data_IF_014691416586
#
_entry.id   IF_014691416586
#
_cell.length_a   1.000
_cell.length_b   1.000
_cell.length_c   1.000
_cell.angle_alpha   90.00
_cell.angle_beta   90.00
_cell.angle_gamma   90.00
#
_symmetry.space_group_name_H-M   'P 1'
#
loop_
_entity.id
_entity.type
_entity.pdbx_description
1 polymer ?
#
# COMPACT_ATOMS: atom_id res chain seq x y z
N UNK A 1 -6.81 -67.05 46.74
CA UNK A 1 -5.64 -67.08 45.99
C UNK A 1 -5.01 -66.06 45.40
N UNK A 2 -3.44 -66.32 46.30
CA UNK A 2 -2.47 -66.47 46.06
C UNK A 2 -2.23 -65.97 44.58
N UNK A 3 -1.29 -64.39 44.38
CA UNK A 3 0.33 -64.49 45.04
C UNK A 3 0.70 -62.21 45.19
N UNK A 4 1.20 -61.98 45.40
CA UNK A 4 2.79 -61.91 45.85
C UNK A 4 3.79 -61.38 44.63
N UNK A 5 4.36 -60.14 44.42
CA UNK A 5 5.45 -59.89 44.90
C UNK A 5 5.63 -58.18 44.43
N UNK A 6 6.33 -57.63 45.34
CA UNK A 6 7.12 -56.24 45.22
C UNK A 6 8.61 -56.74 45.01
N UNK A 7 9.25 -56.58 43.55
CA UNK A 7 10.53 -56.54 43.47
C UNK A 7 10.62 -55.11 42.27
N UNK A 8 12.14 -54.22 43.06
CA UNK A 8 13.07 -53.87 43.75
C UNK A 8 13.76 -52.66 43.39
N UNK A 9 14.68 -51.96 44.12
CA UNK A 9 14.80 -50.62 43.90
C UNK A 9 16.35 -50.99 43.28
N UNK A 10 16.87 -50.11 42.64
CA UNK A 10 18.51 -49.85 42.48
C UNK A 10 18.26 -48.13 41.59
N UNK A 11 19.15 -47.16 42.07
CA UNK A 11 19.56 -45.99 41.23
C UNK A 11 20.68 -45.90 40.61
N UNK A 12 20.52 -45.56 39.48
CA UNK A 12 21.77 -45.54 38.74
C UNK A 12 21.88 -44.10 38.15
N UNK A 13 22.20 -42.94 38.74
CA UNK A 13 23.01 -41.69 37.98
C UNK A 13 23.39 -41.48 36.94
N UNK A 14 23.38 -41.18 35.60
CA UNK A 14 24.30 -40.51 34.20
C UNK A 14 23.42 -39.32 34.00
N UNK A 15 23.97 -38.47 34.26
CA UNK A 15 23.45 -37.03 33.83
C UNK A 15 24.28 -36.42 32.41
N UNK A 16 23.18 -36.33 31.50
CA UNK A 16 23.59 -34.82 31.17
C UNK A 16 22.84 -34.79 29.80
N UNK A 17 22.28 -33.02 29.96
CA UNK A 17 22.38 -31.81 29.05
C UNK A 17 21.10 -33.01 28.07
N UNK A 18 19.91 -31.18 28.07
CA UNK A 18 19.18 -30.33 26.85
C UNK A 18 18.10 -30.90 27.07
N UNK A 19 17.31 -30.28 27.56
CA UNK A 19 15.78 -29.89 27.70
C UNK A 19 15.86 -28.66 28.41
N UNK A 20 16.48 -27.34 28.00
CA UNK A 20 16.33 -26.04 27.74
C UNK A 20 16.07 -25.60 26.50
N UNK A 21 15.06 -25.36 25.51
CA UNK A 21 14.77 -24.39 24.86
C UNK A 21 12.88 -25.22 24.34
N UNK A 22 12.05 -24.40 24.07
CA UNK A 22 11.59 -23.09 24.47
C UNK A 22 10.83 -22.46 25.22
N UNK A 23 11.07 -21.68 25.84
CA UNK A 23 10.32 -20.68 26.10
C UNK A 23 9.73 -19.80 24.77
N UNK A 24 8.89 -20.53 24.24
CA UNK A 24 8.54 -20.16 22.82
C UNK A 24 7.38 -18.72 23.51
N UNK A 25 8.46 -17.22 24.08
CA UNK A 25 7.82 -16.17 24.35
C UNK A 25 6.98 -15.75 23.03
N UNK A 26 5.12 -15.77 23.61
CA UNK A 26 4.40 -15.27 22.60
C UNK A 26 4.78 -13.38 22.44
N UNK A 27 5.78 -13.36 21.86
CA UNK A 27 6.02 -12.40 21.09
C UNK A 27 4.41 -11.60 21.02
N UNK A 28 3.83 -10.61 21.52
CA UNK A 28 2.57 -10.11 20.91
C UNK A 28 3.40 -9.49 19.48
N UNK A 29 2.24 -10.29 18.97
CA UNK A 29 2.25 -9.86 17.25
C UNK A 29 1.77 -8.63 17.29
N UNK A 30 2.57 -7.34 16.64
CA UNK A 30 1.85 -6.40 17.13
C UNK A 30 1.63 -5.54 15.23
N UNK A 31 0.26 -5.14 15.80
CA UNK A 31 0.34 -4.36 13.87
C UNK A 31 1.08 -3.95 13.52
N UNK A 32 0.97 -3.54 12.25
CA UNK A 32 1.92 -3.19 11.51
C UNK A 32 2.22 -1.47 11.90
N UNK A 33 3.63 -1.35 12.20
CA UNK A 33 4.41 -0.18 12.35
C UNK A 33 4.27 1.14 11.29
N UNK A 34 3.42 2.28 11.96
CA UNK A 34 3.53 3.39 10.77
C UNK A 34 4.43 3.30 9.69
N UNK A 35 5.85 2.93 10.62
CA UNK A 35 7.07 2.96 9.24
C UNK A 35 6.77 1.60 8.30
N UNK A 36 6.56 0.49 8.77
CA UNK A 36 5.97 -0.58 8.06
C UNK A 36 5.32 -0.32 7.03
N UNK A 37 4.13 0.19 7.36
CA UNK A 37 3.02 -0.10 6.25
C UNK A 37 3.63 1.77 5.53
N UNK A 38 3.79 2.86 5.50
CA UNK A 38 5.05 4.19 5.34
C UNK A 38 5.77 3.07 4.09
N UNK A 39 6.34 1.92 4.45
CA UNK A 39 7.86 1.33 3.14
C UNK A 39 7.29 0.87 2.09
N UNK A 40 5.27 0.34 2.85
CA UNK A 40 4.75 -0.50 1.89
C UNK A 40 4.07 0.31 0.79
N UNK A 41 3.92 1.36 1.27
CA UNK A 41 3.33 2.23 0.41
C UNK A 41 4.67 3.36 -0.60
N UNK A 42 5.90 3.33 -0.40
CA UNK A 42 6.76 4.26 -0.98
C UNK A 42 6.89 3.62 -2.53
N UNK A 43 6.47 2.59 -2.90
CA UNK A 43 6.71 2.09 -3.97
C UNK A 43 5.37 2.37 -4.91
N UNK A 44 4.31 3.45 -4.51
CA UNK A 44 3.43 3.72 -5.10
C UNK A 44 3.77 5.49 -5.28
N UNK A 45 3.84 6.05 -6.75
CA UNK A 45 4.09 6.72 -7.02
C UNK A 45 2.55 7.35 -7.19
N UNK A 46 2.32 8.90 -6.60
CA UNK A 46 1.05 9.15 -6.99
C UNK A 46 1.34 10.25 -7.64
N UNK A 47 0.40 11.44 -8.12
CA UNK A 47 0.75 12.97 -8.50
C UNK A 47 0.17 13.72 -7.67
N UNK A 48 1.00 14.73 -7.18
CA UNK A 48 0.44 16.45 -7.05
C UNK A 48 0.55 17.39 -8.08
N UNK A 49 -0.55 18.07 -8.33
CA UNK A 49 0.02 19.30 -8.87
C UNK A 49 0.27 20.00 -8.33
N UNK A 50 2.33 20.58 -8.75
CA UNK A 50 3.00 21.45 -7.66
C UNK A 50 3.08 22.94 -8.60
N UNK A 51 3.94 23.78 -8.43
CA UNK A 51 4.85 25.02 -8.86
C UNK A 51 5.95 24.20 -8.96
N UNK A 52 7.50 24.83 -9.44
CA UNK A 52 8.62 24.27 -9.63
C UNK A 52 9.44 24.28 -8.09
N UNK A 53 8.88 24.70 -7.41
CA UNK A 53 9.22 24.40 -6.00
C UNK A 53 8.67 23.23 -5.28
N UNK A 54 7.88 22.19 -5.84
CA UNK A 54 7.39 21.74 -5.22
C UNK A 54 6.07 21.51 -4.66
N UNK A 55 5.93 22.79 -3.99
CA UNK A 55 4.92 23.31 -3.40
C UNK A 55 3.30 22.71 -4.10
N UNK A 56 2.67 22.32 -3.21
CA UNK A 56 1.35 21.80 -4.10
C UNK A 56 0.41 22.94 -3.99
N UNK A 57 -0.57 22.66 -5.28
CA UNK A 57 -1.79 23.56 -5.61
C UNK A 57 -2.79 23.20 -4.96
N UNK A 58 -2.65 23.79 -3.31
CA UNK A 58 -3.91 23.65 -2.59
C UNK A 58 -5.11 24.92 -2.41
N UNK A 59 -6.48 24.49 -2.35
CA UNK A 59 -7.26 25.54 -1.86
C UNK A 59 -7.44 25.53 -0.28
N UNK A 60 -7.84 26.50 0.47
CA UNK A 60 -8.56 26.54 1.79
C UNK A 60 -9.03 25.89 2.08
N UNK A 61 -9.83 25.18 3.30
CA UNK A 61 -10.78 24.71 3.47
C UNK A 61 -12.03 25.79 3.66
N UNK A 62 -13.22 25.56 3.63
CA UNK A 62 -14.24 26.81 3.97
C UNK A 62 -14.41 27.14 5.53
N UNK A 63 -14.63 27.99 5.83
CA UNK A 63 -14.67 28.44 7.05
C UNK A 63 -15.89 27.89 7.56
N UNK A 64 -16.16 27.32 8.60
CA UNK A 64 -17.38 27.02 9.65
C UNK A 64 -17.21 27.61 10.62
N UNK A 65 -19.07 28.38 10.73
CA UNK A 65 -19.16 28.94 11.60
C UNK A 65 -18.22 30.50 12.51
N UNK A 66 -17.93 30.98 11.23
CA UNK A 66 -17.27 32.50 11.22
C UNK A 66 -15.84 32.05 12.09
N UNK A 67 -14.77 31.12 12.06
CA UNK A 67 -13.43 30.39 12.35
C UNK A 67 -12.82 30.58 10.93
N UNK A 68 -11.43 31.36 11.43
CA UNK A 68 -10.47 31.15 10.32
C UNK A 68 -10.68 30.12 9.31
N UNK A 69 -10.10 29.64 8.02
CA UNK A 69 -9.87 28.60 7.65
C UNK A 69 -8.99 27.64 7.93
N UNK A 70 -8.96 26.65 9.15
CA UNK A 70 -8.10 26.39 9.51
C UNK A 70 -7.05 25.26 8.77
N UNK A 71 -6.72 25.40 7.40
CA UNK A 71 -6.22 24.47 6.97
C UNK A 71 -6.52 24.66 5.18
N UNK A 72 -5.61 23.63 4.45
CA UNK A 72 -6.10 23.33 2.94
C UNK A 72 -6.10 22.13 2.63
N UNK A 73 -6.44 21.79 1.33
CA UNK A 73 -6.79 19.99 0.76
C UNK A 73 -6.19 20.67 -0.77
N UNK A 74 -5.28 19.60 -0.85
CA UNK A 74 -4.70 19.24 -2.71
C UNK A 74 -5.24 18.16 -2.84
N UNK A 75 -5.14 17.89 -4.50
CA UNK A 75 -5.41 16.61 -5.47
C UNK A 75 -4.32 15.92 -5.37
N UNK A 76 -4.97 14.61 -5.27
CA UNK A 76 -3.93 13.32 -5.07
C UNK A 76 -4.17 13.14 -6.87
N UNK A 77 -3.35 12.56 -7.49
CA UNK A 77 -3.55 11.42 -8.94
C UNK A 77 -3.15 10.89 -8.32
N UNK A 78 -3.84 9.51 -8.65
CA UNK A 78 -3.79 8.03 -9.00
C UNK A 78 -2.44 7.82 -10.55
N UNK A 79 -3.30 8.91 -11.45
CA UNK A 79 -2.45 9.10 -12.80
C UNK A 79 -1.93 9.68 -13.25
N UNK A 80 -0.77 9.54 -13.85
CA UNK A 80 0.05 11.08 -14.46
C UNK A 80 -0.72 11.73 -15.41
N UNK A 81 -1.22 10.98 -16.12
CA UNK A 81 -2.34 11.27 -17.46
C UNK A 81 -3.33 12.64 -17.09
N UNK A 82 -4.05 11.72 -16.10
CA UNK A 82 -4.96 12.74 -15.17
C UNK A 82 -4.69 14.34 -14.45
N UNK A 83 -3.36 14.25 -14.23
CA UNK A 83 -2.93 15.26 -13.50
C UNK A 83 -2.58 16.38 -14.88
N UNK A 84 -1.97 15.19 -15.73
CA UNK A 84 -1.08 16.53 -16.57
C UNK A 84 -2.58 17.22 -17.52
N UNK A 85 -3.82 16.41 -17.37
CA UNK A 85 -5.29 16.78 -18.21
C UNK A 85 -5.71 18.00 -17.54
N UNK A 86 -5.91 17.56 -16.28
CA UNK A 86 -6.12 18.99 -15.09
C UNK A 86 -5.12 20.33 -15.25
N UNK A 87 -3.96 19.98 -15.40
CA UNK A 87 -3.65 21.03 -16.25
C UNK A 87 -3.30 21.80 -17.43
N UNK A 88 -3.91 20.62 -18.13
CA UNK A 88 -4.04 21.42 -19.14
C UNK A 88 -5.71 22.11 -19.31
N UNK A 89 -6.54 21.99 -18.61
CA UNK A 89 -7.92 22.25 -18.17
C UNK A 89 -7.45 23.51 -17.66
N UNK A 90 -7.02 23.63 -16.63
CA UNK A 90 -6.47 24.81 -16.07
C UNK A 90 -5.79 25.91 -16.93
N UNK A 91 -5.36 25.55 -17.96
CA UNK A 91 -4.50 25.96 -19.00
C UNK A 91 -5.17 26.76 -19.82
N UNK A 92 -6.22 26.28 -19.64
CA UNK A 92 -7.68 26.84 -21.51
C UNK A 92 -8.41 27.61 -20.72
N UNK A 93 -8.88 27.86 -19.16
CA UNK A 93 -9.93 28.91 -18.66
C UNK A 93 -10.29 29.82 -19.34
N UNK A 94 -10.83 30.62 -19.75
CA UNK A 94 -10.88 32.12 -20.02
C UNK A 94 -10.86 33.13 -18.91
N UNK A 95 -10.73 34.17 -18.82
CA UNK A 95 -10.59 35.31 -18.23
C UNK A 95 -9.93 34.88 -16.94
N UNK A 96 -8.96 34.92 -16.76
CA UNK A 96 -8.24 34.74 -15.70
C UNK A 96 -7.36 35.85 -15.58
N UNK A 97 -7.56 36.22 -14.27
CA UNK A 97 -6.57 37.30 -14.07
C UNK A 97 -4.91 36.86 -14.21
N UNK A 98 -4.17 38.33 -14.01
CA UNK A 98 -2.35 37.94 -14.25
C UNK A 98 -1.99 36.97 -13.51
N UNK A 99 -2.22 37.26 -11.80
CA UNK A 99 -1.73 36.14 -11.11
C UNK A 99 -1.79 34.79 -11.01
N UNK A 100 -3.30 34.28 -11.73
CA UNK A 100 -4.05 33.19 -12.03
C UNK A 100 -2.96 32.59 -13.01
N UNK A 101 -2.97 33.65 -14.15
CA UNK A 101 -2.28 33.08 -15.44
C UNK A 101 -1.04 32.61 -15.25
N UNK A 102 0.18 33.51 -14.55
CA UNK A 102 1.29 33.24 -14.17
C UNK A 102 1.48 31.94 -13.21
N UNK A 103 0.80 31.96 -12.40
CA UNK A 103 0.48 29.98 -11.26
C UNK A 103 0.23 29.14 -12.29
N UNK A 104 -0.82 29.56 -13.28
CA UNK A 104 -1.11 28.09 -14.28
C UNK A 104 0.00 27.85 -15.04
N UNK A 105 0.76 28.51 -15.61
CA UNK A 105 1.74 28.35 -16.62
C UNK A 105 2.95 27.36 -15.59
N UNK A 106 3.31 28.17 -14.19
CA UNK A 106 4.16 26.84 -13.43
C UNK A 106 3.96 25.52 -13.11
N UNK A 107 2.85 25.33 -13.07
CA UNK A 107 2.24 24.05 -12.65
C UNK A 107 2.57 22.97 -13.37
N UNK A 108 3.12 21.94 -12.93
CA UNK A 108 3.48 20.88 -13.32
C UNK A 108 3.07 19.46 -12.08
N UNK A 109 2.78 18.33 -12.77
CA UNK A 109 2.60 17.08 -12.36
C UNK A 109 4.13 16.64 -11.72
N UNK A 110 3.57 16.72 -10.40
CA UNK A 110 5.04 15.89 -9.65
C UNK A 110 4.99 14.40 -8.88
N UNK A 111 5.95 13.21 -9.00
CA UNK A 111 5.41 12.52 -8.48
C UNK A 111 5.40 12.29 -7.46
N UNK A 112 4.67 11.91 -6.39
CA UNK A 112 5.61 11.79 -5.14
C UNK A 112 4.85 10.09 -4.41
N UNK A 113 6.05 9.29 -3.58
CA UNK A 113 5.36 8.37 -3.06
C UNK A 113 4.17 8.54 -2.16
N UNK A 114 3.18 7.72 -2.60
CA UNK A 114 2.33 7.13 -1.26
C UNK A 114 2.96 7.34 0.12
N UNK A 115 3.70 6.60 0.54
CA UNK A 115 4.14 6.12 1.80
C UNK A 115 4.16 7.74 2.69
N UNK A 116 5.06 8.53 1.71
CA UNK A 116 5.21 10.09 1.96
C UNK A 116 3.93 11.13 3.02
N UNK A 117 2.91 10.47 1.77
CA UNK A 117 1.60 11.53 2.08
C UNK A 117 0.83 10.74 3.23
N UNK A 118 1.15 9.23 3.36
CA UNK A 118 0.57 8.27 4.44
C UNK A 118 1.44 9.18 5.71
N UNK A 119 2.52 9.02 5.89
CA UNK A 119 3.69 9.61 7.15
C UNK A 119 3.00 11.16 7.39
N UNK A 120 2.85 11.79 6.51
CA UNK A 120 2.46 13.43 6.39
C UNK A 120 1.22 13.86 7.14
N UNK A 121 0.12 12.56 6.72
CA UNK A 121 -0.93 12.68 7.24
C UNK A 121 -1.04 12.52 9.11
N UNK A 122 -0.62 11.04 8.93
CA UNK A 122 -0.34 10.55 10.46
C UNK A 122 0.59 11.95 11.12
N UNK A 123 1.49 12.44 11.01
CA UNK A 123 2.44 13.77 11.66
C UNK A 123 1.39 14.81 11.84
N UNK A 124 0.81 15.09 10.88
CA UNK A 124 0.05 16.00 10.87
C UNK A 124 -1.58 16.07 11.84
N UNK A 125 -1.93 14.62 12.06
CA UNK A 125 -3.04 14.25 12.60
C UNK A 125 -3.71 15.26 13.35
N UNK A 126 -3.15 16.07 14.66
CA UNK A 126 -3.60 16.69 15.27
C UNK A 126 -3.78 18.13 15.02
N UNK A 127 -2.83 18.91 14.32
CA UNK A 127 -2.58 20.06 13.60
C UNK A 127 -3.81 20.88 12.93
N UNK A 128 -4.20 21.92 13.65
CA UNK A 128 -5.66 22.15 13.18
C UNK A 128 -5.07 22.55 11.40
N UNK A 129 -4.73 23.54 11.01
CA UNK A 129 -4.26 24.10 9.82
C UNK A 129 -3.32 23.06 8.80
N UNK A 130 -3.51 21.99 8.94
CA UNK A 130 -2.60 20.35 8.32
C UNK A 130 -3.73 20.92 6.40
N UNK A 131 -2.67 20.48 5.86
CA UNK A 131 -2.77 20.27 4.64
C UNK A 131 -3.52 18.71 4.50
N UNK A 132 -4.53 18.45 3.87
CA UNK A 132 -5.59 17.87 3.31
C UNK A 132 -5.41 17.07 2.50
N UNK A 133 -5.52 15.57 1.94
CA UNK A 133 -5.38 15.21 0.64
C UNK A 133 -6.27 14.77 -0.08
N UNK A 134 -7.06 14.96 -1.10
CA UNK A 134 -8.47 14.68 -1.95
C UNK A 134 -7.66 13.96 -2.94
N UNK A 135 -8.00 12.45 -2.31
CA UNK A 135 -7.52 11.64 -3.80
C UNK A 135 -8.79 11.46 -5.11
N UNK A 136 -7.95 11.16 -5.98
CA UNK A 136 -8.61 11.07 -7.58
C UNK A 136 -8.14 9.67 -8.28
N UNK A 137 -9.30 8.84 -8.03
CA UNK A 137 -8.25 7.16 -8.66
C UNK A 137 -9.02 7.51 -10.14
N UNK A 138 -8.32 6.30 -10.46
CA UNK A 138 -8.53 6.48 -11.86
C UNK A 138 -10.18 5.67 -12.53
N UNK A 139 -10.67 6.99 -13.33
CA UNK A 139 -11.87 6.39 -13.81
C UNK A 139 -12.42 4.77 -14.29
N UNK A 140 -11.06 4.49 -15.36
CA UNK A 140 -11.50 3.01 -15.38
C UNK A 140 -11.46 2.44 -14.33
N UNK A 141 -10.54 2.21 -13.63
CA UNK A 141 -10.74 1.57 -12.18
C UNK A 141 -12.07 1.70 -11.57
N UNK A 142 -12.29 3.09 -11.14
CA UNK A 142 -13.31 2.88 -10.06
C UNK A 142 -14.48 1.92 -10.87
N UNK A 143 -14.80 2.03 -12.76
CA UNK A 143 -15.69 1.90 -13.31
C UNK A 143 -15.70 0.29 -13.40
N UNK A 144 -14.32 -0.35 -13.25
CA UNK A 144 -14.18 -2.16 -13.27
C UNK A 144 -14.32 -2.64 -11.61
N UNK A 145 -14.24 -1.45 -10.68
CA UNK A 145 -14.72 -1.42 -9.09
C UNK A 145 -16.05 -2.02 -8.95
N UNK A 146 -16.86 -1.41 -9.85
CA UNK A 146 -18.59 -0.73 -9.65
C UNK A 146 -18.83 -2.39 -10.47
N UNK A 147 -17.95 -2.44 -11.38
CA UNK A 147 -18.98 -3.57 -12.36
C UNK A 147 -18.97 -5.13 -11.57
N UNK A 148 -17.86 -5.09 -10.92
CA UNK A 148 -17.33 -6.63 -10.08
C UNK A 148 -18.10 -6.68 -9.03
N UNK A 149 -18.67 -5.49 -8.30
CA UNK A 149 -19.30 -5.21 -7.01
C UNK A 149 -20.82 -5.49 -7.11
N UNK A 150 -20.96 -5.15 -8.19
CA UNK A 150 -23.03 -5.08 -9.17
C UNK A 150 -22.73 -6.81 -9.36
N UNK A 151 -21.57 -7.20 -9.99
CA UNK A 151 -21.42 -8.86 -10.72
C UNK A 151 -21.84 -9.76 -9.19
N UNK A 152 -20.92 -9.54 -7.93
CA UNK A 152 -21.13 -10.20 -6.80
C UNK A 152 -22.32 -9.88 -6.19
N UNK A 153 -23.09 -9.31 -6.53
CA UNK A 153 -24.55 -8.60 -6.42
C UNK A 153 -24.52 -7.26 -5.18
N UNK A 154 -23.35 -6.92 -4.99
CA UNK A 154 -23.06 -5.24 -4.11
C UNK A 154 -23.91 -4.39 -5.35
N UNK A 155 -24.77 -3.80 -4.21
CA UNK A 155 -25.22 -2.33 -4.70
C UNK A 155 -24.58 -0.94 -4.15
N UNK A 156 -23.83 -0.92 -4.95
CA UNK A 156 -23.15 0.41 -4.38
C UNK A 156 -23.31 1.53 -5.36
N UNK A 157 -23.87 2.94 -5.27
CA UNK A 157 -24.07 3.66 -5.86
C UNK A 157 -23.55 4.89 -6.41
N UNK A 158 -21.73 4.88 -5.97
CA UNK A 158 -20.81 5.36 -5.92
C UNK A 158 -19.63 4.63 -5.09
N UNK A 159 -18.63 4.58 -5.71
CA UNK A 159 -17.38 4.29 -5.37
C UNK A 159 -16.32 5.68 -4.09
N UNK A 160 -16.23 5.38 -3.28
CA UNK A 160 -15.53 6.65 -2.40
C UNK A 160 -14.26 7.11 -2.05
N UNK A 161 -13.66 6.07 -3.04
CA UNK A 161 -11.75 5.99 -2.39
C UNK A 161 -11.37 5.46 -3.96
N UNK A 162 -9.96 4.96 -3.41
CA UNK A 162 -8.59 4.28 -4.53
C UNK A 162 -9.08 2.76 -4.77
N UNK A 163 -9.88 2.31 -5.99
CA UNK A 163 -10.50 0.73 -5.31
C UNK A 163 -8.89 -0.12 -5.56
N UNK A 164 -8.66 -1.04 -5.09
CA UNK A 164 -7.43 -1.86 -5.09
C UNK A 164 -8.49 -3.17 -5.35
N UNK A 165 -7.65 -4.30 -5.60
CA UNK A 165 -8.35 -5.59 -6.64
C UNK A 165 -7.57 -6.82 -5.88
N UNK A 166 -7.94 -7.58 -5.17
CA UNK A 166 -7.15 -8.44 -4.46
C UNK A 166 -8.01 -9.83 -5.12
N UNK A 167 -6.93 -10.90 -5.91
CA UNK A 167 -7.73 -12.37 -6.15
C UNK A 167 -7.79 -13.01 -4.93
N UNK A 168 -8.49 -13.98 -5.06
CA UNK A 168 -9.19 -15.27 -4.10
C UNK A 168 -9.61 -16.49 -4.62
N UNK A 169 -9.14 -17.44 -3.67
CA UNK A 169 -9.18 -18.90 -4.53
C UNK A 169 -10.73 -18.95 -4.27
N UNK A 170 -11.62 -18.52 -3.45
CA UNK A 170 -13.18 -18.21 -3.74
C UNK A 170 -13.43 -16.97 -3.11
N UNK A 171 -15.04 -16.83 -2.92
CA UNK A 171 -15.29 -15.83 -2.15
C UNK A 171 -15.16 -16.18 -0.55
N UNK A 172 -14.72 -17.20 0.04
CA UNK A 172 -14.54 -17.52 1.37
C UNK A 172 -13.19 -18.46 1.81
N UNK A 173 -12.74 -18.26 0.36
CA UNK A 173 -11.23 -18.43 0.80
C UNK A 173 -9.84 -17.84 0.61
N UNK A 174 -9.03 -17.86 1.60
CA UNK A 174 -7.24 -17.11 0.92
C UNK A 174 -7.51 -16.73 0.29
N UNK A 175 -6.35 -15.62 -0.04
CA UNK A 175 -6.16 -15.05 -1.15
C UNK A 175 -4.87 -15.20 -1.58
N UNK A 176 -4.87 -15.17 -3.46
CA UNK A 176 -3.62 -15.90 -3.84
C UNK A 176 -2.38 -15.17 -3.73
N UNK A 177 -1.53 -15.93 -3.08
CA UNK A 177 -0.37 -15.38 -3.48
C UNK A 177 0.36 -15.45 -4.74
N UNK A 178 1.65 -14.77 -4.81
CA UNK A 178 2.49 -15.16 -6.17
C UNK A 178 4.22 -14.68 -5.92
N UNK A 179 4.46 -15.29 -6.69
CA UNK A 179 6.12 -14.76 -6.26
C UNK A 179 7.03 -13.98 -6.75
N UNK A 180 7.76 -13.18 -6.12
CA UNK A 180 8.33 -11.82 -6.41
C UNK A 180 9.89 -12.42 -5.86
N UNK A 181 10.83 -11.73 -6.66
CA UNK A 181 12.47 -11.81 -6.36
C UNK A 181 12.90 -12.81 -8.07
N UNK A 182 14.24 -12.63 -7.17
CA UNK A 182 15.09 -13.69 -8.27
C UNK A 182 14.83 -15.56 -8.07
N UNK A 183 15.54 -16.55 -8.80
CA UNK A 183 15.06 -17.87 -8.41
C UNK A 183 15.98 -17.84 -6.55
N UNK A 184 16.64 -17.06 -6.48
CA UNK A 184 17.52 -17.92 -5.02
C UNK A 184 17.29 -16.86 -3.70
N UNK A 185 15.93 -15.72 -3.99
CA UNK A 185 15.38 -15.09 -2.92
C UNK A 185 14.22 -14.86 -3.02
N UNK A 186 13.37 -15.85 -3.54
CA UNK A 186 11.68 -16.00 -4.10
C UNK A 186 11.00 -15.58 -2.79
N UNK A 187 10.39 -14.72 -2.71
CA UNK A 187 9.17 -14.57 -1.35
C UNK A 187 7.92 -14.46 -2.06
N UNK A 188 7.03 -15.24 -1.08
CA UNK A 188 5.65 -15.27 -1.44
C UNK A 188 4.93 -14.19 -0.59
N UNK A 189 4.14 -13.13 -1.60
CA UNK A 189 3.11 -12.06 -1.30
C UNK A 189 2.08 -12.08 -1.62
N UNK A 190 0.94 -11.49 -1.12
CA UNK A 190 -0.36 -11.44 -1.42
C UNK A 190 -0.69 -10.05 -2.33
N UNK A 191 -0.47 -10.26 -3.64
CA UNK A 191 -0.43 -8.79 -4.36
C UNK A 191 -1.91 -8.04 -4.21
N UNK A 192 -1.73 -6.60 -3.99
CA UNK A 192 -2.78 -5.63 -3.93
C UNK A 192 -2.78 -4.50 -5.27
N UNK A 193 -3.54 -4.84 -6.17
CA UNK A 193 -3.55 -4.06 -7.38
C UNK A 193 -4.27 -2.96 -7.89
N UNK A 194 -3.51 -1.64 -7.64
CA UNK A 194 -4.79 -0.56 -7.97
C UNK A 194 -4.35 -0.97 -9.54
N UNK A 195 -5.15 -2.09 -10.47
CA UNK A 195 -5.32 -1.92 -11.42
C UNK A 195 -6.15 -3.46 -12.07
N UNK A 196 -7.30 -2.86 -12.21
CA UNK A 196 -8.35 -4.38 -12.58
C UNK A 196 -7.80 -5.20 -13.55
N UNK A 197 -7.15 -4.88 -14.56
CA UNK A 197 -6.24 -5.34 -15.68
C UNK A 197 -5.43 -6.58 -15.13
N UNK A 198 -4.83 -6.28 -14.04
CA UNK A 198 -3.66 -6.86 -13.47
C UNK A 198 -3.83 -7.74 -12.66
N UNK A 199 -4.85 -7.70 -12.09
CA UNK A 199 -5.83 -8.71 -10.85
C UNK A 199 -6.35 -10.22 -11.85
N UNK A 200 -7.21 -8.84 -12.81
CA UNK A 200 -7.88 -10.08 -13.94
C UNK A 200 -6.85 -10.98 -14.72
N UNK A 201 -5.56 -10.50 -15.00
CA UNK A 201 -4.40 -10.89 -15.25
C UNK A 201 -3.90 -12.76 -14.46
N UNK A 202 -4.02 -12.33 -13.03
CA UNK A 202 -3.57 -13.23 -12.09
C UNK A 202 -4.55 -13.90 -12.09
N UNK A 203 -5.99 -13.54 -12.31
CA UNK A 203 -7.35 -14.32 -11.79
C UNK A 203 -7.21 -15.68 -12.86
N UNK A 204 -6.60 -15.15 -14.15
CA UNK A 204 -6.69 -15.80 -15.59
C UNK A 204 -5.49 -17.28 -15.31
N UNK A 205 -4.94 -16.34 -14.40
CA UNK A 205 -3.67 -18.14 -14.35
C UNK A 205 -4.31 -18.83 -13.57
N UNK A 206 -4.87 -18.67 -12.60
CA UNK A 206 -5.14 -19.51 -11.02
C UNK A 206 -6.74 -20.37 -11.62
N UNK A 207 -7.67 -19.54 -12.77
CA UNK A 207 -9.29 -20.16 -12.82
C UNK A 207 -9.10 -21.05 -13.49
N UNK A 208 -8.17 -21.55 -13.98
CA UNK A 208 -8.00 -23.19 -14.40
C UNK A 208 -7.77 -24.11 -12.98
N UNK A 209 -7.38 -24.33 -12.05
CA UNK A 209 -7.32 -24.67 -11.50
C UNK A 209 -8.27 -24.29 -9.96
N UNK A 210 -8.40 -23.41 -9.97
CA UNK A 210 -9.73 -23.23 -8.69
C UNK A 210 -10.83 -22.11 -9.66
N UNK A 211 -11.87 -23.04 -10.42
CA UNK A 211 -12.60 -22.25 -11.00
C UNK A 211 -13.66 -21.34 -10.34
N UNK A 212 -13.45 -21.83 -8.79
CA UNK A 212 -14.41 -20.10 -8.15
C UNK A 212 -14.03 -19.42 -7.94
N UNK A 213 -12.33 -19.21 -8.27
CA UNK A 213 -11.65 -17.77 -7.87
C UNK A 213 -12.02 -16.55 -8.36
N UNK A 214 -12.27 -15.53 -7.71
CA UNK A 214 -12.64 -14.48 -7.94
C UNK A 214 -11.78 -12.85 -7.64
N UNK A 215 -12.13 -12.03 -8.05
CA UNK A 215 -11.63 -10.70 -7.25
C UNK A 215 -12.75 -10.09 -6.41
N UNK A 216 -12.27 -9.85 -5.49
CA UNK A 216 -12.10 -8.82 -4.35
C UNK A 216 -12.33 -7.81 -4.78
N UNK A 217 -12.74 -6.34 -4.31
CA UNK A 217 -13.03 -5.34 -4.86
C UNK A 217 -12.97 -4.47 -3.07
N UNK A 218 -11.81 -4.23 -2.51
CA UNK A 218 -11.97 -2.93 -1.33
C UNK A 218 -11.05 -1.47 -1.90
N UNK A 219 -11.38 -0.99 -0.75
CA UNK A 219 -10.76 0.16 -0.96
C UNK A 219 -9.40 0.20 -0.12
N UNK A 220 -8.70 1.55 -0.47
CA UNK A 220 -7.46 1.87 0.29
C UNK A 220 -7.55 2.20 1.67
N UNK A 221 -8.86 3.00 2.19
CA UNK A 221 -8.84 3.38 3.23
C UNK A 221 -8.90 2.01 4.05
N UNK A 222 -9.81 1.08 3.99
CA UNK A 222 -10.19 0.15 4.53
C UNK A 222 -9.05 -1.10 4.44
N UNK A 223 -7.84 -0.78 3.45
CA UNK A 223 -6.48 -1.60 3.68
C UNK A 223 -5.71 -1.07 4.79
N UNK A 224 -5.65 0.62 4.78
CA UNK A 224 -4.60 0.75 5.98
C UNK A 224 -5.39 0.51 7.07
N UNK A 225 -6.31 0.76 7.34
CA UNK A 225 -7.37 0.87 8.88
C UNK A 225 -6.91 -0.72 8.92
N UNK A 226 -7.28 -1.37 8.49
CA UNK A 226 -7.03 -2.79 8.75
C UNK A 226 -5.39 -3.16 8.78
N UNK A 227 -4.38 -2.70 8.64
CA UNK A 227 -2.86 -3.03 8.70
C UNK A 227 -2.66 -2.03 9.58
N UNK A 228 -3.42 -1.01 10.35
CA UNK A 228 -2.94 -0.26 11.07
C UNK A 228 -3.55 -0.89 12.45
N UNK A 229 -4.96 -1.57 12.57
CA UNK A 229 -5.50 -2.54 13.79
C UNK A 229 -5.72 -3.67 13.77
N UNK A 230 -5.17 -4.51 12.54
CA UNK A 230 -4.78 -5.72 12.78
C UNK A 230 -3.49 -6.55 13.03
N UNK A 231 -3.61 -7.51 13.05
CA UNK A 231 -2.19 -8.24 14.04
C UNK A 231 -2.25 -9.64 13.56
N UNK A 232 -2.33 -9.82 12.02
CA UNK A 232 -2.42 -10.75 11.10
C UNK A 232 -1.10 -11.32 10.62
N UNK A 233 -0.63 -12.01 10.73
CA UNK A 233 0.72 -12.83 9.83
C UNK A 233 0.70 -12.76 8.35
N UNK A 234 -0.32 -12.67 8.11
CA UNK A 234 -0.44 -12.39 6.39
C UNK A 234 -0.29 -11.21 5.95
N UNK A 235 -0.77 -10.28 6.57
CA UNK A 235 -0.76 -8.22 6.40
C UNK A 235 0.91 -8.29 6.17
N UNK A 236 2.00 -8.91 6.86
CA UNK A 236 3.34 -8.56 6.63
C UNK A 236 3.86 -9.00 5.07
N UNK A 237 2.98 -9.66 4.45
CA UNK A 237 2.92 -10.38 2.96
C UNK A 237 2.29 -9.63 2.14
N UNK A 238 1.65 -8.63 2.96
CA UNK A 238 0.86 -8.23 1.45
C UNK A 238 2.24 -6.85 0.58
N UNK A 239 2.01 -6.95 -0.51
CA UNK A 239 2.55 -5.72 -1.42
C UNK A 239 1.53 -5.00 -2.53
N UNK A 240 1.51 -3.55 -2.45
CA UNK A 240 0.92 -2.91 -3.55
C UNK A 240 1.58 -2.91 -4.22
N UNK A 241 0.74 -2.92 -5.54
CA UNK A 241 1.39 -3.18 -7.24
C UNK A 241 0.27 -1.60 -7.93
N UNK A 242 1.92 -0.80 -8.16
CA UNK A 242 1.05 0.38 -8.79
C UNK A 242 0.38 -0.47 -10.25
N UNK A 243 -0.31 0.92 -10.43
CA UNK A 243 -1.04 0.40 -12.12
C UNK A 243 -0.12 0.79 -12.81
N UNK A 244 0.02 0.42 -14.37
CA UNK A 244 1.13 0.21 -15.25
C UNK A 244 1.51 1.14 -15.96
N UNK A 245 0.60 2.33 -15.93
CA UNK A 245 1.16 3.93 -16.36
C UNK A 245 2.37 4.21 -14.63
N UNK A 246 2.07 3.89 -14.13
CA UNK A 246 2.69 4.24 -12.56
C UNK A 246 3.88 2.81 -12.47
N UNK A 247 3.91 2.20 -12.97
CA UNK A 247 5.43 1.10 -13.36
C UNK A 247 6.09 1.30 -14.02
N UNK A 248 5.23 2.02 -15.84
CA UNK A 248 6.18 2.72 -16.53
C UNK A 248 7.11 3.74 -16.68
N UNK A 249 6.32 4.47 -15.18
CA UNK A 249 7.29 5.95 -14.76
C UNK A 249 8.39 4.94 -13.68
N UNK A 250 8.29 4.20 -13.04
CA UNK A 250 9.19 3.56 -11.80
C UNK A 250 10.15 3.20 -12.73
N UNK A 251 9.88 2.76 -13.65
CA UNK A 251 11.33 2.02 -14.97
C UNK A 251 12.20 2.89 -15.04
N UNK A 252 11.61 4.48 -15.94
CA UNK A 252 12.18 5.24 -16.46
C UNK A 252 13.13 6.34 -15.32
N UNK A 253 13.16 5.87 -14.18
CA UNK A 253 13.66 6.19 -13.11
C UNK A 253 15.38 5.83 -13.08
N UNK A 254 16.31 6.46 -12.94
CA UNK A 254 17.35 6.32 -12.73
C UNK A 254 17.96 5.37 -11.97
N UNK A 255 18.15 4.05 -11.68
CA UNK A 255 18.54 2.96 -10.90
C UNK A 255 19.74 3.45 -10.35
N UNK A 256 19.17 4.00 -8.97
CA UNK A 256 20.16 4.43 -7.83
C UNK A 256 21.09 2.89 -7.79
N UNK A 257 21.98 2.49 -8.55
CA UNK A 257 23.45 1.30 -7.92
C UNK A 257 23.31 1.86 -6.90
N UNK A 258 23.12 0.46 -5.64
CA UNK A 258 23.55 0.56 -4.56
C UNK A 258 25.22 0.38 -4.65
N UNK A 259 25.52 1.11 -3.20
CA UNK A 259 26.34 2.03 -3.07
C UNK A 259 27.42 0.92 -3.51
N UNK A 260 28.70 0.54 -4.34
CA UNK A 260 29.45 -0.30 -4.20
C UNK A 260 30.74 0.07 -2.74
N UNK A 261 30.38 -0.95 -1.89
CA UNK A 261 30.81 -1.28 -1.02
C UNK A 261 32.28 -0.98 -1.40
N UNK A 262 33.67 -0.20 -1.00
CA UNK A 262 34.88 0.03 -0.90
C UNK A 262 35.15 -1.17 -0.29
N UNK A 263 35.91 -2.31 -0.15
CA UNK A 263 36.61 -2.82 0.19
C UNK A 263 37.39 -2.28 0.89
N UNK A 264 37.39 -2.51 2.37
CA UNK A 264 38.84 -1.89 3.60
C UNK A 264 39.82 -2.06 3.40
N UNK A 265 40.53 -1.55 3.57
CA UNK A 265 42.36 -1.75 3.25
C UNK A 265 42.35 -2.63 4.37
N UNK A 266 43.18 -4.13 3.74
CA UNK A 266 43.72 -4.63 4.55
C UNK A 266 44.83 -4.39 5.23
N UNK A 267 45.00 -4.70 6.61
CA UNK A 267 45.68 -4.28 7.60
C UNK A 267 46.65 -5.51 7.31
N UNK A 268 48.20 -4.49 6.53
CA UNK A 268 49.41 -5.36 6.55
C UNK A 268 49.62 -5.42 8.07
N UNK A 269 50.09 -7.17 7.99
CA UNK A 269 51.10 -7.24 9.00
C UNK A 269 52.45 -6.96 8.80
#
# INVERSE_FOLDING_TARGET
MKSLVRWGTTLGLVGSTLLVTAIAGIAPVIALSEQQIKSKLDNIPVWLITNPQGLPLSRPLSEENGKQAAGSVTGVYMSQQEAQAFIAELRNVKDKDPKTTQMVKSLQATPVPLGVIFEQVQKTKNEPNRLLFAFKPIDKEVKGAMELLKKNGEQVKQFRSVPVFIVRFAPDKSYVPIKLGDQKAEQEVVPLFFSMQDAQNLLNQVQPKFPKADIQVVDVDGILNTLQEKNDPWLDKVVFFPNPEARQYIQKLPQENPPKSTPAPAKKK
#
